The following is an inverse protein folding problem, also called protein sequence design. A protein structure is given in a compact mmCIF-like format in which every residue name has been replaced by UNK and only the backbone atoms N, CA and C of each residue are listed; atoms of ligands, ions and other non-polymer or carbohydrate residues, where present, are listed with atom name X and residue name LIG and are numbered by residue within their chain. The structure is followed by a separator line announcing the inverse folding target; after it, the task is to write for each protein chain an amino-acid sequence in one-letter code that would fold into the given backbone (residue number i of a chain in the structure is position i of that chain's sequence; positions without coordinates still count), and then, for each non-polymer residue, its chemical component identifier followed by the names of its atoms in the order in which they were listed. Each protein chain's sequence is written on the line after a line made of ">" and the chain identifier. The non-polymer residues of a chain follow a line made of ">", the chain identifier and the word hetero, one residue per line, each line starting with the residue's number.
data_IF_009653859703
#
_entry.id   IF_009653859703
#
_cell.length_a   1.000
_cell.length_b   1.000
_cell.length_c   1.000
_cell.angle_alpha   90.00
_cell.angle_beta   90.00
_cell.angle_gamma   90.00
#
_symmetry.space_group_name_H-M   'P 1'
#
loop_
_entity.id
_entity.type
_entity.pdbx_description
1 polymer ?
#
# COMPACT_ATOMS: atom_id res chain seq x y z
N UNK A 1 -28.12 -0.49 -2.00
CA UNK A 1 -26.92 -1.02 -0.99
C UNK A 1 -26.88 -2.02 -0.02
N UNK A 2 -26.15 -2.74 0.12
CA UNK A 2 -26.02 -3.73 0.26
C UNK A 2 -24.51 -4.02 1.67
N UNK A 3 -25.33 -3.45 2.93
CA UNK A 3 -24.14 -3.71 3.85
C UNK A 3 -23.93 -5.41 4.16
N UNK A 4 -22.74 -5.81 3.46
CA UNK A 4 -22.20 -7.17 3.38
C UNK A 4 -22.30 -7.20 4.92
N UNK A 5 -22.90 -8.34 5.91
CA UNK A 5 -22.38 -8.73 7.07
C UNK A 5 -20.88 -9.74 7.24
N UNK A 6 -19.92 -8.85 7.48
CA UNK A 6 -18.43 -9.63 7.15
C UNK A 6 -18.68 -10.17 7.93
N UNK A 7 -18.56 -11.80 7.98
CA UNK A 7 -18.66 -13.18 8.92
C UNK A 7 -16.57 -12.89 9.28
N UNK A 8 -16.38 -13.50 10.11
CA UNK A 8 -14.96 -13.75 10.55
C UNK A 8 -14.27 -14.64 9.69
N UNK A 9 -14.98 -15.32 8.93
CA UNK A 9 -14.39 -16.17 8.05
C UNK A 9 -14.13 -15.54 6.45
N UNK A 10 -14.70 -14.52 6.40
CA UNK A 10 -14.84 -13.39 5.33
C UNK A 10 -13.30 -12.48 5.27
N UNK A 11 -12.66 -12.45 7.08
CA UNK A 11 -11.70 -11.62 7.02
C UNK A 11 -10.27 -12.35 6.40
N UNK A 12 -10.47 -13.48 6.88
CA UNK A 12 -8.91 -14.30 6.82
C UNK A 12 -9.36 -14.35 5.03
N UNK A 13 -10.31 -14.27 4.14
CA UNK A 13 -10.04 -14.44 2.74
C UNK A 13 -9.96 -13.15 1.95
N UNK A 14 -10.48 -12.06 2.50
CA UNK A 14 -9.86 -10.84 2.67
C UNK A 14 -8.59 -10.62 2.81
N UNK A 15 -8.03 -10.80 3.22
CA UNK A 15 -6.52 -10.89 4.34
C UNK A 15 -5.48 -11.45 2.40
N UNK A 16 -6.34 -12.51 2.34
CA UNK A 16 -5.81 -13.75 1.03
C UNK A 16 -6.19 -12.87 -0.18
N UNK A 17 -6.70 -11.96 -0.40
CA UNK A 17 -6.83 -10.80 -1.74
C UNK A 17 -6.12 -9.55 -1.25
N UNK A 18 -5.35 -9.16 0.05
CA UNK A 18 -5.00 -7.68 0.21
C UNK A 18 -3.82 -8.21 0.71
N UNK A 19 -2.85 -7.63 0.69
CA UNK A 19 -1.59 -7.87 1.51
C UNK A 19 -1.50 -5.88 1.72
N UNK A 20 -1.13 -5.90 3.07
CA UNK A 20 -0.55 -4.06 4.01
C UNK A 20 1.13 -4.30 3.35
N UNK A 21 1.31 -2.98 3.28
CA UNK A 21 2.83 -2.67 3.85
C UNK A 21 2.52 -1.72 4.55
N UNK A 22 3.00 -1.59 5.99
CA UNK A 22 3.15 -0.67 6.61
C UNK A 22 4.41 0.34 6.82
N UNK A 23 5.34 -0.48 6.60
CA UNK A 23 6.68 0.86 6.63
C UNK A 23 7.70 -0.41 5.30
N UNK A 24 7.84 1.30 4.41
CA UNK A 24 8.71 1.07 3.71
C UNK A 24 9.77 2.50 3.28
N UNK A 25 10.78 2.00 3.74
CA UNK A 25 11.88 3.33 3.42
C UNK A 25 12.86 3.11 3.34
N UNK A 26 13.74 4.02 2.83
CA UNK A 26 14.99 4.06 2.34
C UNK A 26 15.79 4.87 2.96
N UNK A 27 16.97 4.52 3.97
CA UNK A 27 18.18 5.38 4.01
C UNK A 27 18.21 6.95 2.89
N UNK A 28 18.58 7.66 3.27
CA UNK A 28 18.74 8.80 2.85
C UNK A 28 19.51 9.03 1.97
N UNK A 29 20.91 8.44 2.05
CA UNK A 29 22.43 8.12 1.42
C UNK A 29 22.45 7.44 0.33
N UNK A 30 20.37 6.77 0.33
CA UNK A 30 20.48 5.43 -0.79
C UNK A 30 19.76 5.46 -1.87
N UNK A 31 19.06 7.15 -1.30
CA UNK A 31 17.84 7.49 -2.43
C UNK A 31 18.23 7.98 -3.44
N UNK A 32 17.38 8.00 -4.58
CA UNK A 32 17.78 8.02 -6.11
C UNK A 32 18.58 7.05 -6.89
N UNK A 33 18.43 5.58 -5.90
CA UNK A 33 19.47 4.79 -6.53
C UNK A 33 18.82 3.47 -7.28
N UNK A 34 17.36 3.50 -6.93
CA UNK A 34 16.54 3.06 -7.52
C UNK A 34 16.18 1.99 -6.52
N UNK A 35 16.36 1.56 -5.36
CA UNK A 35 16.58 0.61 -3.72
C UNK A 35 15.04 0.89 -3.40
N UNK A 36 14.32 1.84 -3.60
CA UNK A 36 12.58 1.80 -3.17
C UNK A 36 12.35 1.01 -4.32
N UNK A 37 12.65 1.25 -5.54
CA UNK A 37 11.87 0.08 -6.65
C UNK A 37 11.81 -1.17 -6.70
N UNK A 38 12.99 -1.85 -5.96
CA UNK A 38 13.40 -2.96 -6.17
C UNK A 38 12.70 -3.52 -4.92
N UNK A 39 12.63 -2.72 -3.76
CA UNK A 39 11.98 -3.47 -2.59
C UNK A 39 10.24 -3.54 -2.86
N UNK A 40 10.05 -2.39 -3.25
CA UNK A 40 8.23 -3.07 -3.88
C UNK A 40 8.24 -3.86 -4.79
N UNK A 41 8.95 -3.71 -5.40
CA UNK A 41 8.91 -5.14 -6.58
C UNK A 41 8.98 -6.58 -6.15
N UNK A 42 10.12 -6.59 -4.64
CA UNK A 42 10.39 -7.72 -4.31
C UNK A 42 9.00 -7.93 -3.17
N UNK A 43 8.50 -7.16 -2.76
CA UNK A 43 7.06 -7.22 -1.64
C UNK A 43 5.98 -7.18 -2.32
N UNK A 44 5.94 -6.45 -3.73
CA UNK A 44 4.85 -7.35 -5.05
C UNK A 44 4.25 -8.68 -4.93
N UNK A 45 5.89 -9.03 -5.59
CA UNK A 45 6.03 -10.77 -6.21
C UNK A 45 5.64 -11.30 -4.77
N UNK A 46 5.97 -11.58 -3.97
CA UNK A 46 5.81 -12.07 -2.35
C UNK A 46 4.28 -12.23 -2.32
N UNK A 47 3.21 -10.64 -2.59
CA UNK A 47 2.06 -10.54 -2.58
C UNK A 47 1.20 -11.38 -3.73
N UNK A 48 2.14 -11.29 -4.46
CA UNK A 48 1.43 -12.82 -5.72
C UNK A 48 1.73 -13.95 -5.53
N UNK A 49 2.61 -14.31 -4.99
CA UNK A 49 2.70 -15.66 -4.79
C UNK A 49 1.89 -16.19 -3.80
N UNK A 50 1.54 -15.25 -2.77
CA UNK A 50 0.66 -15.41 -1.75
C UNK A 50 -1.23 -15.35 -2.14
N UNK A 51 -1.56 -14.98 -3.36
CA UNK A 51 -2.54 -15.06 -4.08
C UNK A 51 -3.49 -13.62 -3.51
N UNK A 52 -2.36 -12.65 -3.20
CA UNK A 52 -2.98 -11.43 -3.51
C UNK A 52 -3.61 -10.45 -4.51
N UNK A 53 -4.64 -10.30 -4.66
CA UNK A 53 -5.71 -9.56 -5.68
C UNK A 53 -4.99 -8.39 -5.84
N UNK A 54 -4.55 -7.93 -4.51
CA UNK A 54 -4.42 -5.84 -4.13
C UNK A 54 -3.49 -5.98 -3.19
N UNK A 55 -2.50 -4.80 -3.19
CA UNK A 55 -1.64 -4.06 -2.60
C UNK A 55 -1.63 -3.07 -2.28
N UNK A 56 -1.89 -2.93 -0.85
CA UNK A 56 -2.42 -1.55 -0.16
C UNK A 56 -1.74 -0.54 0.83
N UNK A 57 -1.50 0.84 1.00
CA UNK A 57 -0.94 0.66 2.15
C UNK A 57 -1.16 2.61 2.28
N UNK A 58 -0.70 3.17 3.13
CA UNK A 58 -1.15 4.53 4.42
C UNK A 58 -0.01 5.60 3.51
N UNK A 59 -0.09 6.54 3.20
CA UNK A 59 1.02 7.49 3.13
C UNK A 59 0.11 8.92 3.48
N UNK A 60 1.06 9.59 4.39
CA UNK A 60 0.30 10.86 4.45
C UNK A 60 0.52 11.97 3.85
N UNK A 61 -0.62 12.96 3.55
CA UNK A 61 -0.65 13.80 2.63
C UNK A 61 0.24 14.65 1.99
N UNK A 62 1.02 15.21 3.50
CA UNK A 62 2.30 15.95 3.38
C UNK A 62 3.54 15.24 2.50
N UNK A 63 3.33 13.93 2.79
CA UNK A 63 4.73 13.22 2.20
C UNK A 63 4.89 13.59 0.71
N UNK A 64 5.06 14.58 -0.16
CA UNK A 64 5.13 14.59 -1.31
C UNK A 64 5.85 13.55 -1.60
N UNK A 65 7.01 13.43 -1.58
CA UNK A 65 8.42 12.29 -1.92
C UNK A 65 7.83 11.00 -2.12
N UNK A 66 6.88 10.29 -0.65
CA UNK A 66 6.43 9.41 -0.82
C UNK A 66 5.56 8.98 -2.10
N UNK A 67 4.16 10.15 -1.95
CA UNK A 67 3.29 10.40 -3.20
C UNK A 67 3.89 10.23 -4.35
N UNK A 68 4.94 10.65 -4.54
CA UNK A 68 5.27 10.53 -6.15
C UNK A 68 5.94 9.18 -6.16
N UNK A 69 6.80 8.81 -5.49
CA UNK A 69 7.32 7.69 -5.88
C UNK A 69 6.15 6.26 -5.75
N UNK A 70 5.47 6.49 -4.99
CA UNK A 70 4.33 5.70 -5.19
C UNK A 70 3.42 5.81 -6.90
N UNK A 71 2.95 6.78 -7.42
CA UNK A 71 2.54 7.14 -8.64
C UNK A 71 3.69 6.71 -9.33
N UNK A 72 4.51 6.62 -9.29
CA UNK A 72 6.06 6.23 -10.57
C UNK A 72 5.64 5.05 -10.83
N UNK A 73 5.47 4.29 -9.37
CA UNK A 73 5.39 2.72 -9.75
C UNK A 73 4.28 1.94 -9.84
N UNK A 74 3.37 2.88 -10.10
CA UNK A 74 1.95 2.78 -10.46
C UNK A 74 1.00 2.54 -9.81
N UNK A 75 0.90 3.04 -8.58
CA UNK A 75 -0.26 3.06 -7.21
C UNK A 75 -0.88 3.93 -7.40
N UNK A 76 -2.55 3.90 -7.02
CA UNK A 76 -3.36 4.56 -7.41
C UNK A 76 -4.05 5.52 -5.93
N UNK A 77 -4.78 6.18 -5.73
CA UNK A 77 -4.71 6.44 -4.84
C UNK A 77 -6.52 5.75 -4.67
N UNK A 78 -6.90 5.65 -3.18
CA UNK A 78 -7.90 4.40 -3.04
C UNK A 78 -8.97 5.26 -2.09
N UNK A 79 -8.75 5.72 -1.37
CA UNK A 79 -9.64 6.52 -0.32
C UNK A 79 -8.41 7.70 0.23
N UNK A 80 -9.31 8.74 0.62
CA UNK A 80 -8.84 9.80 0.98
C UNK A 80 -9.44 9.75 3.05
N UNK A 81 -8.82 9.75 3.94
CA UNK A 81 -9.15 10.88 4.91
C UNK A 81 -8.92 11.88 5.45
N UNK A 82 -9.89 12.72 5.46
CA UNK A 82 -9.89 14.14 5.78
C UNK A 82 -10.23 14.52 7.10
N UNK A 83 -9.52 16.07 7.50
CA UNK A 83 -9.41 16.51 8.63
C UNK A 83 -10.10 17.80 8.25
N UNK A 84 -10.54 18.52 9.52
CA UNK A 84 -11.11 20.12 9.68
C UNK A 84 -10.54 20.20 11.24
N UNK A 85 -9.46 21.10 11.51
CA UNK A 85 -10.14 21.56 12.90
C UNK A 85 -10.54 23.00 12.93
N UNK A 86 -11.22 22.70 14.27
CA UNK A 86 -12.66 23.46 14.83
C UNK A 86 -12.03 24.81 15.20
#
# INVERSE_FOLDING_TARGET
>A
MRIRDIRLDDYNNIDKLMQQVHDLCVDERFRGRGIGKLLFSHVTNIAKEKGAERLDLMVWSFNNNALNFYNEIGMKAQRYILEKEL
#
